data_IF_992836039852
#
_entry.id   IF_992836039852
#
_cell.length_a   1.000
_cell.length_b   1.000
_cell.length_c   1.000
_cell.angle_alpha   90.00
_cell.angle_beta   90.00
_cell.angle_gamma   90.00
#
_symmetry.space_group_name_H-M   'P 1'
#
loop_
_entity.id
_entity.type
_entity.pdbx_description
1 polymer ?
#
# COMPACT_ATOMS: atom_id res chain seq x y z
N UNK A 1 -36.85 -34.61 -33.70
CA UNK A 1 -37.55 -34.02 -32.36
C UNK A 1 -36.86 -34.91 -31.03
N UNK A 2 -36.64 -34.07 -30.14
CA UNK A 2 -36.71 -33.98 -28.64
C UNK A 2 -36.61 -35.07 -28.02
N UNK A 3 -35.84 -35.57 -27.27
CA UNK A 3 -35.60 -34.66 -25.42
C UNK A 3 -34.16 -35.07 -25.32
N UNK A 4 -33.35 -34.33 -24.72
CA UNK A 4 -32.37 -34.11 -23.91
C UNK A 4 -33.04 -35.32 -22.35
N UNK A 5 -31.98 -36.22 -21.80
CA UNK A 5 -31.83 -35.78 -20.31
C UNK A 5 -30.20 -36.48 -19.80
N UNK A 6 -29.87 -35.37 -19.11
CA UNK A 6 -28.41 -35.52 -18.70
C UNK A 6 -28.61 -36.29 -17.05
N UNK A 7 -27.16 -37.18 -17.40
CA UNK A 7 -26.82 -38.09 -16.14
C UNK A 7 -25.55 -37.08 -15.33
N UNK A 8 -25.46 -36.57 -14.58
CA UNK A 8 -24.11 -36.69 -13.46
C UNK A 8 -24.18 -37.51 -12.64
N UNK A 9 -22.82 -38.43 -12.50
CA UNK A 9 -22.41 -38.65 -11.66
C UNK A 9 -21.22 -38.04 -11.35
N UNK A 10 -21.36 -37.90 -9.76
CA UNK A 10 -20.10 -37.13 -8.95
C UNK A 10 -20.01 -38.60 -8.22
N UNK A 11 -18.78 -38.19 -8.09
CA UNK A 11 -17.91 -38.89 -7.38
C UNK A 11 -16.77 -38.25 -6.55
N UNK A 12 -17.79 -37.80 -5.69
CA UNK A 12 -16.95 -37.51 -4.34
C UNK A 12 -15.86 -38.65 -3.99
N UNK A 13 -14.53 -38.49 -4.07
CA UNK A 13 -13.50 -39.09 -3.07
C UNK A 13 -12.90 -38.16 -2.06
N UNK A 14 -14.05 -38.37 -0.53
CA UNK A 14 -13.45 -37.23 0.28
C UNK A 14 -11.46 -38.15 0.81
N UNK A 15 -10.94 -37.47 0.51
CA UNK A 15 -9.47 -37.21 1.20
C UNK A 15 -9.63 -36.24 2.59
N UNK A 16 -9.85 -36.24 3.29
CA UNK A 16 -9.89 -36.24 4.98
C UNK A 16 -8.21 -35.51 5.02
N UNK A 17 -7.70 -34.19 4.23
CA UNK A 17 -6.82 -33.97 4.45
C UNK A 17 -7.73 -32.59 5.39
N UNK A 18 -7.60 -32.63 7.06
CA UNK A 18 -7.85 -31.30 7.45
C UNK A 18 -7.15 -30.68 6.91
N UNK A 19 -7.53 -29.61 5.78
CA UNK A 19 -6.35 -28.41 5.33
C UNK A 19 -7.33 -27.16 6.19
N UNK A 20 -6.95 -26.37 6.34
CA UNK A 20 -7.32 -25.05 6.69
C UNK A 20 -7.86 -24.20 5.30
N UNK A 21 -8.93 -24.46 5.13
CA UNK A 21 -9.46 -23.69 3.93
C UNK A 21 -10.33 -22.26 4.49
N UNK A 22 -10.10 -22.45 5.82
CA UNK A 22 -10.73 -20.98 6.73
C UNK A 22 -9.72 -20.07 6.09
N UNK A 23 -8.38 -19.67 6.42
CA UNK A 23 -7.51 -18.82 5.93
C UNK A 23 -7.69 -18.69 4.25
N UNK A 24 -7.52 -19.82 3.37
CA UNK A 24 -7.68 -19.46 1.78
C UNK A 24 -8.59 -19.22 1.22
N UNK A 25 -10.11 -18.94 2.66
CA UNK A 25 -11.03 -18.21 2.15
C UNK A 25 -11.51 -17.23 2.15
N UNK A 26 -11.10 -16.58 3.39
CA UNK A 26 -10.78 -15.62 3.85
C UNK A 26 -10.06 -14.63 2.89
N UNK A 27 -9.07 -15.11 2.58
CA UNK A 27 -8.15 -14.29 1.88
C UNK A 27 -8.56 -13.82 0.44
N UNK A 28 -9.24 -15.02 -0.19
CA UNK A 28 -10.67 -14.73 -1.46
C UNK A 28 -11.46 -13.62 -1.05
N UNK A 29 -12.17 -14.22 -0.04
CA UNK A 29 -13.18 -12.90 0.50
C UNK A 29 -13.00 -11.64 0.35
N UNK A 30 -11.66 -11.49 1.52
CA UNK A 30 -11.12 -9.76 1.55
C UNK A 30 -10.60 -9.03 0.11
N UNK A 31 -9.94 -9.78 -0.69
CA UNK A 31 -9.89 -9.69 -2.05
C UNK A 31 -10.63 -9.16 -3.01
N UNK A 32 -11.86 -10.25 -3.02
CA UNK A 32 -13.03 -9.76 -3.59
C UNK A 32 -14.05 -8.08 -3.39
N UNK A 33 -13.36 -8.14 -1.95
CA UNK A 33 -14.10 -6.71 -1.58
C UNK A 33 -13.63 -5.85 -1.55
N UNK A 34 -11.80 -5.83 -1.85
CA UNK A 34 -11.47 -4.78 -2.18
C UNK A 34 -11.22 -4.52 -3.38
N UNK A 35 -11.75 -5.28 -4.32
CA UNK A 35 -11.97 -4.91 -5.66
C UNK A 35 -13.11 -4.46 -6.29
N UNK A 36 -14.28 -4.69 -5.37
CA UNK A 36 -15.33 -3.82 -5.01
C UNK A 36 -15.27 -2.48 -5.32
N UNK A 37 -14.46 -1.55 -4.22
CA UNK A 37 -14.54 -0.38 -3.59
C UNK A 37 -13.57 0.33 -4.11
N UNK A 38 -12.10 -0.15 -4.61
CA UNK A 38 -11.55 0.24 -5.48
C UNK A 38 -11.41 0.55 -7.01
N UNK A 39 -12.30 -0.42 -7.40
CA UNK A 39 -12.73 -0.42 -8.89
C UNK A 39 -13.98 0.86 -9.52
N UNK A 40 -14.54 1.00 -8.25
CA UNK A 40 -15.80 2.47 -8.67
C UNK A 40 -14.76 3.32 -9.08
N UNK A 41 -13.15 3.61 -8.49
CA UNK A 41 -12.36 4.90 -9.14
C UNK A 41 -11.26 4.47 -10.05
N UNK A 42 -10.32 3.30 -10.05
CA UNK A 42 -9.54 3.12 -10.79
C UNK A 42 -10.00 2.18 -11.88
N UNK A 43 -8.95 2.01 -12.93
CA UNK A 43 -9.48 0.80 -13.72
C UNK A 43 -9.15 -0.21 -13.79
N UNK A 44 -9.77 -1.54 -14.67
CA UNK A 44 -8.88 -2.91 -14.38
C UNK A 44 -7.64 -3.04 -14.19
N UNK A 45 -6.97 -2.30 -14.91
CA UNK A 45 -5.57 -2.61 -15.37
C UNK A 45 -4.84 -2.26 -13.76
N UNK A 46 -5.31 -0.70 -13.48
CA UNK A 46 -4.53 -0.14 -12.29
C UNK A 46 -5.08 -1.00 -11.42
N UNK A 47 -6.53 -1.60 -10.80
CA UNK A 47 -6.72 -2.49 -9.96
C UNK A 47 -5.58 -3.60 -10.08
N UNK A 48 -5.34 -4.52 -10.99
CA UNK A 48 -4.73 -5.19 -11.39
C UNK A 48 -2.98 -5.44 -10.66
N UNK A 49 -2.44 -4.43 -11.33
CA UNK A 49 -1.35 -3.86 -10.96
C UNK A 49 -0.92 -3.55 -9.34
N UNK A 50 -2.44 -3.03 -8.82
CA UNK A 50 -2.39 -2.69 -7.69
C UNK A 50 -2.41 -3.46 -6.68
N UNK A 51 -3.06 -5.02 -6.66
CA UNK A 51 -3.28 -5.85 -6.09
C UNK A 51 -1.92 -6.27 -6.22
N UNK A 52 -0.85 -6.58 -7.16
CA UNK A 52 0.50 -6.79 -7.06
C UNK A 52 1.15 -6.42 -6.21
N UNK A 53 1.07 -5.00 -6.62
CA UNK A 53 2.36 -4.20 -5.53
C UNK A 53 1.47 -4.65 -4.24
N UNK A 54 0.37 -4.76 -3.50
CA UNK A 54 0.05 -4.83 -2.30
C UNK A 54 0.46 -6.14 -2.04
N UNK A 55 -0.03 -7.59 -3.20
CA UNK A 55 0.58 -8.56 -2.38
C UNK A 55 1.86 -9.09 -2.26
N UNK A 56 2.90 -8.12 -2.58
CA UNK A 56 3.99 -7.87 -2.59
C UNK A 56 4.62 -7.28 -1.00
N UNK A 57 4.41 -6.18 -0.84
CA UNK A 57 3.98 -5.73 -0.15
C UNK A 57 3.91 -6.64 1.91
N UNK A 58 2.29 -7.31 1.40
CA UNK A 58 1.62 -7.83 2.43
C UNK A 58 2.69 -9.22 2.88
N UNK A 59 3.09 -9.69 1.29
CA UNK A 59 4.49 -10.37 1.73
C UNK A 59 5.78 -10.20 2.61
N UNK A 60 6.01 -9.02 2.68
CA UNK A 60 7.22 -8.46 3.20
C UNK A 60 7.07 -8.11 4.79
N UNK A 61 5.76 -7.60 4.84
CA UNK A 61 5.42 -7.22 6.59
C UNK A 61 5.04 -8.48 7.06
N UNK A 62 4.33 -9.77 6.31
CA UNK A 62 3.98 -10.76 7.22
C UNK A 62 5.58 -11.87 7.12
N UNK A 63 5.53 -11.89 6.06
CA UNK A 63 7.25 -13.23 5.97
C UNK A 63 6.66 -14.20 5.26
N UNK A 64 7.29 -15.33 5.90
CA UNK A 64 7.23 -16.53 5.02
C UNK A 64 5.80 -17.37 5.82
N UNK A 65 5.54 -16.96 6.77
CA UNK A 65 4.37 -17.43 7.23
C UNK A 65 3.09 -16.63 6.34
N UNK A 66 1.72 -17.27 6.59
CA UNK A 66 0.05 -16.66 6.04
C UNK A 66 -0.04 -15.67 7.87
N UNK A 67 0.29 -15.26 8.32
CA UNK A 67 -0.52 -14.24 9.16
C UNK A 67 -1.94 -13.35 8.52
N UNK A 68 -3.00 -13.28 8.71
CA UNK A 68 -3.93 -12.21 8.48
C UNK A 68 -2.98 -11.04 8.12
N UNK A 69 -3.43 -10.80 7.62
CA UNK A 69 -2.82 -8.89 6.95
C UNK A 69 -3.03 -7.88 7.77
N UNK A 70 -4.43 -7.79 8.16
CA UNK A 70 -4.41 -6.66 9.25
C UNK A 70 -3.57 -6.88 10.52
N UNK A 71 -3.68 -8.27 10.81
CA UNK A 71 -2.36 -8.08 12.43
C UNK A 71 -0.67 -7.78 11.65
N UNK A 72 -0.41 -8.44 10.65
CA UNK A 72 0.73 -8.07 10.39
C UNK A 72 1.01 -6.56 9.67
N UNK A 73 0.13 -5.51 9.30
CA UNK A 73 0.22 -4.27 9.01
C UNK A 73 -0.23 -3.45 10.53
N UNK A 74 -0.66 -4.03 11.67
CA UNK A 74 -1.23 -3.08 12.87
C UNK A 74 0.73 -3.59 13.78
N UNK A 75 1.15 -4.52 13.81
CA UNK A 75 2.64 -5.02 14.18
C UNK A 75 3.40 -4.12 13.00
N UNK A 76 3.90 -4.26 12.03
CA UNK A 76 4.29 -3.19 11.63
C UNK A 76 4.86 -1.52 11.96
N UNK A 77 2.94 -1.58 11.63
CA UNK A 77 2.87 0.28 12.53
C UNK A 77 3.33 0.41 13.50
N UNK A 78 2.86 -0.81 14.83
CA UNK A 78 3.65 -0.77 15.87
C UNK A 78 5.22 -0.69 16.26
N UNK A 79 5.96 -1.41 15.12
CA UNK A 79 7.42 -1.76 15.42
C UNK A 79 7.78 -0.04 14.44
N UNK A 80 7.09 0.46 13.42
CA UNK A 80 7.60 1.68 13.00
C UNK A 80 7.74 2.74 14.46
N UNK A 81 6.55 2.84 14.76
CA UNK A 81 6.26 4.05 15.69
C UNK A 81 7.27 3.82 17.16
N UNK A 82 7.44 2.52 17.78
CA UNK A 82 8.41 2.07 18.59
C UNK A 82 9.81 2.39 17.77
N UNK A 83 10.25 1.90 16.85
CA UNK A 83 11.50 2.97 16.29
C UNK A 83 11.64 4.45 16.15
N UNK A 84 10.64 4.77 16.13
CA UNK A 84 11.18 6.12 15.63
C UNK A 84 11.04 7.16 17.17
N UNK A 85 9.98 6.42 18.19
CA UNK A 85 10.41 7.06 19.61
C UNK A 85 11.86 6.48 19.85
N UNK A 86 12.30 5.23 19.71
CA UNK A 86 13.70 5.09 20.28
C UNK A 86 14.83 4.86 19.82
N UNK A 87 15.22 5.20 18.63
CA UNK A 87 16.33 5.48 17.54
C UNK A 87 16.77 6.87 17.80
N UNK A 88 17.59 7.14 18.13
CA UNK A 88 18.63 8.49 18.42
C UNK A 88 19.61 8.47 16.84
N UNK A 89 19.96 9.40 16.08
CA UNK A 89 19.44 10.62 16.24
C UNK A 89 18.18 11.03 14.95
N UNK A 90 17.12 12.29 15.23
CA UNK A 90 15.91 12.26 14.50
C UNK A 90 16.31 12.27 13.06
N UNK A 91 17.27 12.87 12.87
CA UNK A 91 17.14 13.41 11.24
C UNK A 91 17.30 12.79 10.12
N UNK A 92 17.33 11.37 10.23
CA UNK A 92 17.06 10.60 8.58
C UNK A 92 16.40 9.60 8.28
N UNK A 93 15.13 9.38 9.47
CA UNK A 93 14.79 8.34 9.13
C UNK A 93 12.71 8.22 9.09
N UNK A 94 12.36 8.34 8.30
CA UNK A 94 11.20 8.39 7.95
C UNK A 94 10.69 6.99 7.40
N UNK A 95 9.80 6.57 7.23
CA UNK A 95 9.35 5.62 8.64
C UNK A 95 10.31 4.46 8.19
N UNK A 96 10.80 3.74 9.09
CA UNK A 96 11.64 2.30 8.88
C UNK A 96 10.97 1.07 9.11
N UNK A 97 10.80 0.71 7.85
CA UNK A 97 12.03 -0.10 7.06
C UNK A 97 12.14 -0.29 5.68
N UNK A 98 12.62 0.44 5.25
CA UNK A 98 13.15 0.47 3.51
C UNK A 98 13.20 -0.34 3.03
N UNK A 99 13.01 -1.85 3.69
CA UNK A 99 13.36 -2.94 2.83
C UNK A 99 12.43 -3.01 1.74
N UNK A 100 11.28 -2.35 1.65
CA UNK A 100 10.09 -2.12 0.61
C UNK A 100 10.26 -1.00 -0.07
N UNK A 101 10.33 -0.86 -1.57
CA UNK A 101 10.33 -0.08 -2.57
C UNK A 101 10.05 -0.53 -3.96
N UNK A 102 9.73 0.86 -4.93
CA UNK A 102 8.94 0.29 -6.39
C UNK A 102 9.65 -0.31 -7.07
N UNK A 103 11.01 -0.43 -6.81
CA UNK A 103 12.03 -0.97 -7.75
C UNK A 103 11.71 -2.53 -7.54
N UNK A 104 11.27 -2.75 -6.30
CA UNK A 104 10.88 -4.60 -6.44
C UNK A 104 9.63 -4.89 -7.58
N UNK A 105 9.09 -3.55 -7.35
CA UNK A 105 7.76 -4.55 -8.24
C UNK A 105 7.73 -3.02 -9.25
N UNK A 106 8.49 -2.56 -10.02
CA UNK A 106 9.07 -1.76 -11.11
C UNK A 106 8.12 -1.91 -12.12
N UNK A 107 7.64 -2.86 -12.82
CA UNK A 107 6.71 -3.23 -13.66
C UNK A 107 5.06 -3.07 -13.81
N UNK A 108 4.81 -3.66 -12.60
CA UNK A 108 3.60 -2.80 -12.08
C UNK A 108 3.72 -1.73 -11.73
N UNK A 109 4.61 -1.30 -11.10
CA UNK A 109 4.11 0.36 -10.58
C UNK A 109 4.37 1.16 -11.91
N UNK A 110 5.33 0.97 -13.06
CA UNK A 110 5.30 1.92 -14.08
C UNK A 110 4.08 2.11 -15.17
N UNK A 111 3.03 1.00 -14.65
CA UNK A 111 1.98 0.88 -15.37
C UNK A 111 1.16 1.33 -14.88
N UNK A 112 0.82 1.97 -13.09
CA UNK A 112 -0.16 2.46 -12.56
C UNK A 112 -0.40 3.68 -13.02
N UNK A 113 -1.90 4.15 -13.78
CA UNK A 113 -1.97 5.26 -13.99
C UNK A 113 -1.82 6.62 -13.31
N UNK A 114 -1.51 6.03 -11.68
CA UNK A 114 -2.14 7.42 -11.46
C UNK A 114 -0.31 7.94 -10.28
N UNK A 115 0.31 7.19 -10.92
CA UNK A 115 1.53 6.92 -10.34
C UNK A 115 2.94 8.14 -11.40
N UNK A 116 3.52 8.76 -11.48
CA UNK A 116 4.47 9.47 -12.25
C UNK A 116 6.16 9.50 -11.73
N UNK A 117 7.22 9.59 -12.40
CA UNK A 117 8.26 9.35 -12.09
C UNK A 117 9.08 11.42 -11.73
N UNK A 118 8.02 12.47 -12.34
CA UNK A 118 8.08 13.53 -12.55
C UNK A 118 8.74 14.10 -11.11
N UNK A 119 8.31 13.79 -10.17
CA UNK A 119 8.86 14.10 -8.76
C UNK A 119 10.55 13.84 -9.08
N UNK A 120 10.71 14.99 -7.85
CA UNK A 120 12.51 15.15 -8.22
C UNK A 120 13.08 16.02 -7.19
N UNK A 121 14.47 16.17 -6.52
CA UNK A 121 14.88 16.53 -5.89
C UNK A 121 16.64 17.57 -6.62
N UNK A 122 16.14 18.63 -6.86
CA UNK A 122 17.90 19.26 -7.50
C UNK A 122 18.90 19.26 -6.59
N UNK A 123 20.07 18.56 -7.22
CA UNK A 123 21.17 18.48 -6.54
C UNK A 123 21.78 19.33 -6.52
N UNK A 124 22.36 20.45 -6.07
CA UNK A 124 22.94 21.53 -5.46
C UNK A 124 24.00 21.34 -6.34
N UNK A 125 25.08 20.67 -6.27
CA UNK A 125 25.91 20.65 -6.83
C UNK A 125 26.04 20.34 -8.47
N UNK A 126 25.87 18.91 -8.61
CA UNK A 126 25.61 18.41 -10.20
C UNK A 126 24.67 19.55 -11.36
N UNK A 127 23.34 19.99 -10.42
CA UNK A 127 22.28 20.61 -10.70
C UNK A 127 21.38 19.69 -11.90
N UNK A 128 21.89 18.12 -11.69
CA UNK A 128 20.87 17.02 -12.28
C UNK A 128 19.51 17.24 -10.98
N UNK A 129 18.54 16.58 -11.78
CA UNK A 129 17.29 16.18 -11.06
C UNK A 129 17.45 14.67 -10.77
N UNK A 130 17.32 14.69 -9.44
CA UNK A 130 16.62 13.02 -9.26
C UNK A 130 15.52 12.90 -8.92
N UNK A 131 15.05 12.02 -9.84
CA UNK A 131 13.49 11.20 -10.00
C UNK A 131 13.07 10.37 -9.26
N UNK A 132 12.14 10.26 -8.32
CA UNK A 132 11.49 9.20 -8.07
C UNK A 132 9.93 9.25 -8.32
N UNK A 133 9.18 8.10 -7.96
CA UNK A 133 8.08 7.77 -8.49
C UNK A 133 6.87 8.38 -6.89
N UNK A 134 6.21 9.47 -7.57
CA UNK A 134 4.65 9.65 -6.47
C UNK A 134 2.80 9.67 -7.51
N UNK A 135 2.53 9.95 -6.24
CA UNK A 135 1.12 10.26 -6.83
C UNK A 135 1.19 11.43 -7.34
N UNK A 136 0.22 11.03 -8.44
CA UNK A 136 -0.69 12.31 -9.75
C UNK A 136 -1.32 13.15 -8.78
N UNK A 137 -0.93 14.18 -8.28
CA UNK A 137 -2.42 15.14 -7.22
C UNK A 137 -3.70 15.55 -8.07
N UNK A 138 -3.62 14.98 -9.28
CA UNK A 138 -5.27 14.94 -10.24
C UNK A 138 -5.26 14.03 -10.56
N UNK A 139 -5.61 12.46 -9.97
CA UNK A 139 -5.53 11.59 -10.46
C UNK A 139 -6.74 10.56 -9.76
N UNK A 140 -7.49 9.53 -10.38
CA UNK A 140 -8.49 8.89 -10.12
C UNK A 140 -7.99 7.94 -8.54
N UNK A 141 -7.20 8.07 -8.04
CA UNK A 141 -6.70 7.52 -6.77
C UNK A 141 -6.93 8.53 -5.23
N UNK A 142 -6.23 9.94 -5.96
CA UNK A 142 -6.90 11.38 -5.09
C UNK A 142 -8.35 11.01 -4.66
N UNK A 143 -8.83 11.15 -5.81
CA UNK A 143 -10.57 11.02 -5.70
C UNK A 143 -10.74 10.15 -5.16
N UNK A 144 -10.23 8.62 -4.88
CA UNK A 144 -10.53 7.31 -3.86
C UNK A 144 -9.86 7.98 -2.21
N UNK A 145 -8.48 8.47 -2.27
CA UNK A 145 -8.71 8.91 -0.75
C UNK A 145 -9.62 9.81 -0.21
N UNK A 146 -10.03 10.84 -1.14
CA UNK A 146 -11.19 11.94 -0.59
C UNK A 146 -12.09 11.35 -0.24
N UNK A 147 -12.61 10.18 -0.96
CA UNK A 147 -13.72 9.21 -0.16
C UNK A 147 -13.49 8.05 0.98
N UNK A 148 -12.21 8.14 1.32
CA UNK A 148 -12.27 7.45 2.50
C UNK A 148 -11.92 8.31 3.05
N UNK A 149 -11.99 9.71 2.96
CA UNK A 149 -11.46 10.87 4.42
C UNK A 149 -11.85 10.85 5.37
N UNK A 150 -13.41 10.86 5.19
CA UNK A 150 -14.45 10.28 6.25
C UNK A 150 -14.03 9.39 7.00
N UNK A 151 -13.60 8.47 6.90
CA UNK A 151 -12.95 7.50 8.01
C UNK A 151 -11.70 7.36 9.47
N UNK A 152 -11.19 8.62 8.67
CA UNK A 152 -9.91 8.70 9.22
C UNK A 152 -9.16 9.86 9.16
N UNK A 153 -8.94 10.88 10.44
CA UNK A 153 -7.91 12.29 9.86
C UNK A 153 -6.84 12.04 9.30
N UNK A 154 -6.21 10.91 9.87
CA UNK A 154 -4.94 10.68 9.09
C UNK A 154 -5.25 10.95 7.34
N UNK A 155 -5.92 10.06 6.71
CA UNK A 155 -6.70 9.90 5.54
C UNK A 155 -6.46 11.18 5.02
N UNK A 156 -7.62 12.53 5.52
CA UNK A 156 -7.85 13.50 5.50
C UNK A 156 -6.68 14.23 5.07
N UNK A 157 -5.88 14.60 6.26
CA UNK A 157 -4.46 15.39 6.37
C UNK A 157 -3.85 14.96 4.95
N UNK A 158 -3.27 13.95 5.04
CA UNK A 158 -2.64 13.67 3.82
C UNK A 158 -3.24 13.70 2.29
N UNK A 159 -4.49 13.71 2.10
CA UNK A 159 -5.24 13.95 1.11
C UNK A 159 -5.38 15.28 0.67
N UNK A 160 -5.55 16.03 1.99
CA UNK A 160 -5.73 17.31 1.58
C UNK A 160 -4.88 18.38 1.83
N UNK A 161 -3.01 17.80 1.80
CA UNK A 161 -1.85 18.13 1.81
C UNK A 161 -1.56 17.66 0.49
N UNK A 162 -1.18 16.66 0.61
CA UNK A 162 -0.80 16.20 -0.90
C UNK A 162 -1.64 17.21 -2.41
N UNK A 163 -3.13 16.80 -1.95
CA UNK A 163 -3.78 17.84 -3.31
C UNK A 163 -3.59 18.98 -3.57
N UNK A 164 -3.01 20.09 -2.48
CA UNK A 164 -2.18 21.07 -2.44
C UNK A 164 -1.30 21.44 -2.76
N UNK A 165 -0.03 20.78 -1.76
CA UNK A 165 1.21 21.27 -2.01
C UNK A 165 1.95 20.15 -2.92
N UNK A 166 1.71 19.08 -3.45
CA UNK A 166 2.18 17.81 -3.91
C UNK A 166 3.08 17.14 -3.50
N UNK A 167 3.20 17.30 -1.79
CA UNK A 167 4.13 17.27 -0.77
C UNK A 167 3.34 16.65 0.60
N UNK A 168 4.02 16.16 1.07
CA UNK A 168 3.81 15.60 2.87
C UNK A 168 4.51 16.34 3.68
N UNK A 169 4.62 17.18 4.56
CA UNK A 169 4.87 17.78 5.15
C UNK A 169 5.54 16.92 6.66
N UNK A 170 6.73 17.13 7.04
CA UNK A 170 7.57 16.40 7.94
C UNK A 170 6.41 16.07 9.24
N UNK A 171 5.46 17.60 9.85
CA UNK A 171 4.91 17.13 10.53
C UNK A 171 3.57 15.91 10.25
N UNK A 172 3.29 16.11 9.41
CA UNK A 172 2.58 15.33 8.46
C UNK A 172 2.85 13.53 8.80
N UNK A 173 3.55 13.60 8.46
CA UNK A 173 4.79 12.59 8.08
C UNK A 173 5.39 11.24 9.28
N UNK A 174 4.88 12.87 10.48
CA UNK A 174 5.42 11.81 12.04
C UNK A 174 4.19 11.50 12.75
N UNK A 175 2.97 12.46 12.57
CA UNK A 175 1.97 11.70 13.00
C UNK A 175 1.34 10.36 12.29
N UNK A 176 1.71 10.50 11.33
CA UNK A 176 1.51 8.95 10.16
C UNK A 176 2.48 7.88 10.92
N UNK A 177 3.61 7.96 11.07
CA UNK A 177 4.62 7.33 12.08
C UNK A 177 3.50 6.98 13.52
N UNK A 178 2.98 7.88 14.03
CA UNK A 178 2.79 7.81 16.04
C UNK A 178 1.13 7.29 15.60
N UNK A 179 0.09 8.09 15.09
CA UNK A 179 -1.47 8.19 14.97
C UNK A 179 -1.63 6.36 13.93
N UNK A 180 -1.19 6.15 12.86
CA UNK A 180 -1.50 5.30 12.18
C UNK A 180 -2.53 4.36 12.96
N UNK A 181 -1.99 3.68 14.15
CA UNK A 181 -2.74 2.37 14.88
C UNK A 181 -3.84 2.46 15.54
N UNK A 182 -4.40 4.27 15.56
CA UNK A 182 -5.53 4.24 16.72
C UNK A 182 -6.41 5.07 15.20
N UNK A 183 -5.89 5.61 14.55
CA UNK A 183 -6.49 6.11 12.87
C UNK A 183 -6.80 5.76 11.78
N UNK A 184 -6.31 4.26 11.71
CA UNK A 184 -6.43 3.33 10.58
C UNK A 184 -7.35 1.85 11.25
N UNK A 185 -8.13 1.49 10.79
CA UNK A 185 -8.63 0.29 10.74
C UNK A 185 -8.18 -0.60 9.72
N UNK A 186 -6.81 -1.24 9.94
CA UNK A 186 -6.39 -2.23 9.17
C UNK A 186 -7.37 -3.78 9.09
N UNK A 187 -8.33 -4.23 9.48
CA UNK A 187 -9.54 -4.53 9.05
C UNK A 187 -9.77 -4.61 7.77
N UNK A 188 -9.69 -3.16 7.80
CA UNK A 188 -10.41 -2.21 6.27
C UNK A 188 -9.14 -2.64 5.31
N UNK A 189 -9.37 -3.08 4.41
CA UNK A 189 -8.13 -4.08 2.92
C UNK A 189 -8.03 -1.91 2.51
N UNK A 190 -9.14 -0.90 2.27
CA UNK A 190 -8.93 0.34 2.01
C UNK A 190 -7.67 1.57 2.63
N UNK A 191 -7.77 0.88 4.37
CA UNK A 191 -6.60 1.30 4.96
C UNK A 191 -5.74 0.56 4.98
N UNK A 192 -5.50 -0.59 4.27
CA UNK A 192 -4.06 -1.27 4.24
C UNK A 192 -3.76 -0.48 3.11
N UNK A 193 -4.06 -0.35 1.86
CA UNK A 193 -4.11 0.04 0.65
C UNK A 193 -3.73 1.43 1.03
N UNK A 194 -4.02 2.44 1.82
CA UNK A 194 -3.92 3.48 2.25
C UNK A 194 -2.47 3.72 2.43
N UNK A 195 -2.58 2.84 3.69
CA UNK A 195 -1.60 2.98 4.51
C UNK A 195 0.04 2.33 3.65
N UNK A 196 -0.72 1.18 2.87
CA UNK A 196 0.88 0.81 1.72
C UNK A 196 1.27 1.83 0.69
N UNK A 197 0.35 2.94 0.49
CA UNK A 197 0.60 3.39 -0.53
C UNK A 197 1.49 4.88 -0.14
N UNK A 198 1.18 5.28 0.83
CA UNK A 198 1.83 6.40 1.88
C UNK A 198 2.74 5.87 1.83
N UNK A 199 3.43 4.79 2.41
CA UNK A 199 4.50 4.19 3.00
C UNK A 199 5.72 3.88 1.76
N UNK A 200 5.04 3.45 0.69
CA UNK A 200 5.79 3.88 -0.88
C UNK A 200 6.62 4.91 -1.06
N UNK A 201 5.39 5.98 -1.21
CA UNK A 201 5.86 7.31 -1.22
C UNK A 201 7.03 7.64 -0.70
N UNK A 202 6.70 8.06 0.69
CA UNK A 202 7.59 7.93 1.87
C UNK A 202 9.13 7.25 1.23
N UNK A 203 8.66 6.50 1.16
CA UNK A 203 10.27 5.42 0.79
C UNK A 203 11.00 6.09 -0.56
N UNK A 204 9.85 6.16 -2.01
CA UNK A 204 10.79 6.40 -2.76
C UNK A 204 11.31 8.03 -2.85
N UNK A 205 10.95 8.97 -1.82
CA UNK A 205 11.45 10.26 -1.67
C UNK A 205 12.93 10.15 -0.61
N UNK A 206 12.75 9.47 0.28
CA UNK A 206 13.35 8.76 0.87
C UNK A 206 14.89 8.62 0.31
N UNK A 207 14.34 7.72 -0.09
CA UNK A 207 15.33 6.87 -1.05
C UNK A 207 16.00 7.74 -2.12
N UNK A 208 15.65 8.68 -2.77
CA UNK A 208 16.13 9.66 -3.90
C UNK A 208 16.70 10.70 -2.99
N UNK A 209 16.45 11.46 -1.99
CA UNK A 209 17.04 12.60 -0.98
C UNK A 209 18.34 11.94 -0.55
N UNK A 210 18.73 10.34 0.02
CA UNK A 210 20.17 9.49 0.35
C UNK A 210 20.90 9.68 -1.27
N UNK A 211 20.24 9.96 -1.91
CA UNK A 211 21.32 10.05 -3.20
C UNK A 211 21.45 11.48 -3.42
N UNK A 212 20.74 12.05 -3.06
CA UNK A 212 21.65 13.53 -2.85
C UNK A 212 22.66 14.19 -2.06
N UNK A 213 22.53 13.46 -0.50
CA UNK A 213 23.36 13.45 0.49
C UNK A 213 24.38 12.61 0.02
N UNK A 214 25.41 12.34 -0.06
CA UNK A 214 26.72 11.17 0.31
C UNK A 214 26.77 10.60 1.36
N UNK A 215 25.29 9.82 2.06
CA UNK A 215 25.38 9.74 3.97
C UNK A 215 24.97 8.20 3.30
#
# INVERSE_FOLDING_TARGET
MKSFIYSMVALLILVSCKNDNSASQRSADAQTATLATVSKFLTSEDVTHLLKIKTAFDKQLCGSATPDASTCYLSHAQEVAANFLNKLPYTNNFPYDGSFDLSKVEKPASQLSFLTKNCGFQDSVTNNIIHYYCLKSQSKLMDYFEALSGSSTLIKNFYTEYKTTKTISIALKERFTLDTQSELDFKQVDHQIFYMLAHLMFNEERIAYEKLSDL
#
